data_IF_509640526070
#
_entry.id   IF_509640526070
#
_cell.length_a   1.000
_cell.length_b   1.000
_cell.length_c   1.000
_cell.angle_alpha   90.00
_cell.angle_beta   90.00
_cell.angle_gamma   90.00
#
_symmetry.space_group_name_H-M   'P 1'
#
loop_
_entity.id
_entity.type
_entity.pdbx_description
1 polymer ?
#
# COMPACT_ATOMS: atom_id res chain seq x y z
N UNK A 1 0.31 -29.88 -16.08
CA UNK A 1 0.30 -29.73 -14.50
C UNK A 1 0.07 -28.34 -13.66
N UNK A 2 -0.62 -27.51 -15.01
CA UNK A 2 -0.52 -25.98 -14.21
C UNK A 2 -1.82 -25.07 -14.07
N UNK A 3 -2.88 -25.76 -13.61
CA UNK A 3 -4.39 -25.40 -13.90
C UNK A 3 -4.84 -25.51 -12.35
N UNK A 4 -4.00 -25.64 -10.89
CA UNK A 4 -4.19 -25.28 -9.87
C UNK A 4 -3.63 -24.11 -9.03
N UNK A 5 -2.83 -23.29 -9.92
CA UNK A 5 -2.56 -22.01 -9.15
C UNK A 5 -3.01 -20.96 -9.13
N UNK A 6 -3.72 -20.94 -10.43
CA UNK A 6 -4.65 -19.60 -10.67
C UNK A 6 -5.68 -19.40 -10.15
N UNK A 7 -6.54 -19.96 -9.36
CA UNK A 7 -7.28 -19.95 -8.12
C UNK A 7 -7.15 -19.76 -6.82
N UNK A 8 -6.15 -20.25 -6.64
CA UNK A 8 -5.70 -20.10 -4.92
C UNK A 8 -6.27 -18.60 -4.56
N UNK A 9 -6.95 -18.56 -3.55
CA UNK A 9 -7.31 -17.48 -3.13
C UNK A 9 -5.76 -16.56 -1.92
N UNK A 10 -6.10 -15.01 -1.94
CA UNK A 10 -4.83 -14.12 -1.25
C UNK A 10 -5.28 -15.18 -0.21
N UNK A 11 -5.56 -15.46 0.93
CA UNK A 11 -5.43 -16.13 2.05
C UNK A 11 -5.43 -17.66 2.25
N UNK A 12 -4.87 -18.32 1.24
CA UNK A 12 -4.58 -19.58 0.88
C UNK A 12 -3.33 -19.41 0.99
N UNK A 13 -2.80 -18.69 -0.09
CA UNK A 13 -1.41 -18.25 -0.72
C UNK A 13 -0.76 -17.61 1.22
N UNK A 14 -1.15 -17.05 1.69
CA UNK A 14 -0.68 -16.25 2.77
C UNK A 14 -0.43 -17.44 4.59
N UNK A 15 -1.44 -18.36 4.20
CA UNK A 15 -1.46 -19.46 5.07
C UNK A 15 -0.14 -20.49 4.01
N UNK A 16 -0.14 -21.13 3.29
CA UNK A 16 1.24 -21.59 2.26
C UNK A 16 2.50 -21.02 2.77
N UNK A 17 2.42 -19.20 3.12
CA UNK A 17 3.88 -18.81 2.86
C UNK A 17 3.93 -18.80 4.83
N UNK A 18 2.98 -18.77 5.50
CA UNK A 18 3.18 -18.66 6.98
C UNK A 18 3.75 -20.28 7.01
N UNK A 19 3.00 -21.26 6.57
CA UNK A 19 3.33 -22.37 6.82
C UNK A 19 5.12 -22.68 6.72
N UNK A 20 5.26 -22.31 5.49
CA UNK A 20 6.87 -22.26 4.81
C UNK A 20 8.03 -21.50 5.75
N UNK A 21 7.76 -20.65 6.15
CA UNK A 21 8.34 -19.59 6.72
C UNK A 21 8.89 -20.36 8.07
N UNK A 22 7.85 -20.90 8.93
CA UNK A 22 7.76 -22.12 10.33
C UNK A 22 8.78 -23.18 9.93
N UNK A 23 9.13 -23.55 8.58
CA UNK A 23 10.19 -24.96 8.69
C UNK A 23 11.19 -24.16 8.07
N UNK A 24 12.25 -24.12 8.89
CA UNK A 24 13.87 -24.30 8.06
C UNK A 24 14.53 -25.03 7.87
N UNK A 25 13.79 -25.58 6.61
CA UNK A 25 14.68 -26.64 5.77
C UNK A 25 16.18 -26.31 5.94
N UNK A 26 17.18 -26.99 7.01
CA UNK A 26 18.78 -26.97 6.52
C UNK A 26 18.77 -27.60 5.76
N UNK A 27 19.55 -26.91 4.51
CA UNK A 27 20.20 -27.71 3.30
C UNK A 27 20.88 -28.40 3.36
N UNK A 28 21.14 -30.17 2.69
CA UNK A 28 22.06 -30.67 3.02
C UNK A 28 23.41 -30.17 2.65
N UNK A 29 24.73 -30.65 3.86
CA UNK A 29 26.15 -30.23 3.27
C UNK A 29 26.99 -30.46 2.21
N UNK A 30 26.23 -31.70 1.60
CA UNK A 30 26.40 -32.16 0.39
C UNK A 30 26.07 -31.00 -0.67
N UNK A 31 24.77 -30.38 -0.99
CA UNK A 31 23.95 -29.70 -1.74
C UNK A 31 25.05 -28.26 -1.76
N UNK A 32 25.31 -27.41 -0.57
CA UNK A 32 25.92 -26.75 0.00
C UNK A 32 27.59 -26.20 -0.35
N UNK A 33 28.05 -27.55 -0.37
CA UNK A 33 29.39 -27.82 -1.33
C UNK A 33 29.03 -27.21 -2.30
N UNK A 34 28.26 -28.39 -3.06
CA UNK A 34 28.57 -28.35 -4.97
C UNK A 34 27.48 -26.53 -4.89
N UNK A 35 27.23 -26.19 -4.12
CA UNK A 35 26.45 -24.94 -4.64
C UNK A 35 27.75 -23.82 -4.41
N UNK A 36 28.59 -24.00 -3.45
CA UNK A 36 29.73 -23.02 -3.59
C UNK A 36 30.59 -23.64 -4.11
N UNK A 37 30.88 -24.29 -4.89
CA UNK A 37 32.00 -24.71 -5.88
C UNK A 37 31.30 -23.93 -6.99
N UNK A 38 30.19 -24.44 -7.46
CA UNK A 38 29.55 -23.70 -8.96
C UNK A 38 29.60 -22.44 -8.33
N UNK A 39 29.26 -21.64 -7.68
CA UNK A 39 29.73 -20.13 -7.54
C UNK A 39 30.71 -19.68 -7.56
N UNK A 40 32.23 -20.09 -7.18
CA UNK A 40 33.24 -20.09 -7.41
C UNK A 40 33.84 -20.46 -8.66
N UNK A 41 33.32 -21.27 -9.67
CA UNK A 41 32.72 -21.16 -10.96
C UNK A 41 32.88 -19.85 -11.78
N UNK A 42 31.59 -19.95 -11.27
CA UNK A 42 30.90 -18.13 -12.07
C UNK A 42 31.32 -17.01 -11.64
N UNK A 43 31.66 -17.22 -10.85
CA UNK A 43 32.42 -15.61 -10.32
C UNK A 43 33.32 -15.10 -10.65
N UNK A 44 34.44 -15.89 -11.62
CA UNK A 44 35.71 -15.12 -12.50
C UNK A 44 34.99 -14.84 -13.47
N UNK A 45 33.54 -15.14 -13.86
CA UNK A 45 33.22 -15.09 -15.43
C UNK A 45 32.27 -13.87 -15.51
N UNK A 46 31.62 -13.84 -14.49
CA UNK A 46 31.07 -12.43 -13.85
C UNK A 46 32.33 -11.26 -14.16
N UNK A 47 32.18 -10.54 -15.63
CA UNK A 47 33.37 -9.43 -15.29
C UNK A 47 32.26 -8.98 -14.44
N UNK A 48 32.92 -7.93 -13.63
CA UNK A 48 32.14 -6.70 -12.81
C UNK A 48 31.68 -5.51 -13.86
N UNK A 49 30.34 -5.57 -14.20
CA UNK A 49 29.56 -4.65 -14.63
C UNK A 49 30.25 -3.50 -14.32
N UNK A 50 30.64 -2.98 -14.61
CA UNK A 50 30.66 -1.02 -14.65
C UNK A 50 29.94 -0.44 -14.77
N UNK A 51 29.03 -0.75 -13.90
CA UNK A 51 27.55 0.51 -14.37
C UNK A 51 28.13 1.77 -14.29
N UNK A 52 28.18 2.34 -15.38
CA UNK A 52 28.33 3.73 -15.34
C UNK A 52 27.81 4.32 -13.87
N UNK A 53 28.27 4.95 -12.94
CA UNK A 53 27.99 5.38 -11.89
C UNK A 53 26.33 6.34 -12.19
N UNK A 54 25.42 5.85 -11.67
CA UNK A 54 24.82 6.16 -12.51
C UNK A 54 24.16 7.75 -11.74
N UNK A 55 24.68 8.78 -12.46
CA UNK A 55 24.10 10.44 -12.05
C UNK A 55 22.97 9.70 -10.62
N UNK A 56 23.16 10.38 -9.51
CA UNK A 56 22.68 9.74 -8.78
C UNK A 56 21.71 11.08 -8.48
N UNK A 57 20.49 10.48 -9.15
CA UNK A 57 19.28 11.23 -9.09
C UNK A 57 18.87 11.41 -7.50
N UNK A 58 18.55 12.82 -7.29
CA UNK A 58 18.31 13.06 -6.40
C UNK A 58 16.66 12.53 -5.63
N UNK A 59 16.08 12.20 -6.84
CA UNK A 59 15.02 12.08 -6.47
C UNK A 59 14.90 9.74 -6.45
N UNK A 60 15.67 9.92 -6.95
CA UNK A 60 15.79 8.49 -6.75
C UNK A 60 16.69 7.91 -5.46
N UNK A 61 17.28 8.82 -4.97
CA UNK A 61 17.95 8.88 -3.49
C UNK A 61 16.63 9.18 -2.29
N UNK A 62 15.60 10.01 -2.70
CA UNK A 62 14.31 9.92 -1.96
C UNK A 62 13.54 8.44 -2.11
N UNK A 63 13.25 8.33 -3.18
CA UNK A 63 12.53 7.30 -3.46
C UNK A 63 13.10 6.15 -2.56
N UNK A 64 14.50 6.18 -2.77
CA UNK A 64 15.43 4.98 -1.84
C UNK A 64 14.98 5.24 -0.19
N UNK A 65 14.94 6.27 -0.16
CA UNK A 65 15.14 6.27 1.37
C UNK A 65 13.67 6.08 2.01
N UNK A 66 12.77 6.65 1.12
CA UNK A 66 11.32 6.05 1.71
C UNK A 66 11.40 4.74 1.53
N UNK A 67 12.40 3.80 1.15
CA UNK A 67 12.03 2.42 1.33
C UNK A 67 11.97 1.81 -0.31
N UNK A 68 12.30 2.42 -1.41
CA UNK A 68 11.30 2.23 -2.48
C UNK A 68 10.18 1.96 -2.50
N UNK A 69 9.91 0.01 -3.77
CA UNK A 69 8.97 -0.18 -3.23
C UNK A 69 8.59 -0.87 -1.94
N UNK A 70 8.82 -0.94 -0.84
CA UNK A 70 8.63 -1.76 0.26
C UNK A 70 7.69 -0.21 1.08
N UNK A 71 8.66 1.07 0.57
CA UNK A 71 8.20 2.22 0.88
C UNK A 71 6.62 2.57 -0.04
N UNK A 72 6.55 2.46 -1.03
CA UNK A 72 5.13 2.43 -2.20
C UNK A 72 4.18 1.74 -1.24
N UNK A 73 4.12 0.70 -1.36
CA UNK A 73 3.28 -0.22 -1.10
C UNK A 73 2.47 0.18 0.77
N UNK A 74 3.76 0.62 1.69
CA UNK A 74 3.20 1.13 2.94
C UNK A 74 2.22 2.29 2.76
N UNK A 75 3.03 2.98 1.70
CA UNK A 75 2.24 4.71 1.66
C UNK A 75 0.99 4.42 0.77
N UNK A 76 0.77 3.45 -0.20
CA UNK A 76 -0.45 2.79 -0.92
C UNK A 76 -1.48 2.65 0.18
N UNK A 77 -0.85 1.44 1.57
CA UNK A 77 -2.39 1.19 2.25
C UNK A 77 -2.56 1.90 3.28
N UNK A 78 -1.88 2.99 3.76
CA UNK A 78 -1.80 4.28 4.46
C UNK A 78 -3.20 5.34 3.29
N UNK A 79 -2.83 5.79 2.23
CA UNK A 79 -3.91 6.10 1.63
C UNK A 79 -5.24 5.24 1.64
N UNK A 80 -5.42 3.98 1.35
CA UNK A 80 -6.24 2.71 1.20
C UNK A 80 -7.06 3.32 2.54
N UNK A 81 -6.53 3.38 3.91
CA UNK A 81 -6.70 3.20 5.02
C UNK A 81 -7.24 4.04 5.75
N UNK A 82 -6.68 5.54 4.94
CA UNK A 82 -7.40 6.83 5.20
C UNK A 82 -8.74 6.95 4.23
N UNK A 83 -8.84 6.70 3.18
CA UNK A 83 -10.13 6.82 2.45
C UNK A 83 -10.72 5.90 3.09
N UNK A 84 -10.93 4.51 3.61
CA UNK A 84 -11.78 3.65 4.31
C UNK A 84 -12.22 4.45 5.50
N UNK A 85 -11.49 5.25 6.15
CA UNK A 85 -11.91 5.81 6.78
C UNK A 85 -12.71 6.84 7.21
N UNK A 86 -12.24 7.89 6.03
CA UNK A 86 -13.29 8.97 5.36
C UNK A 86 -14.82 8.74 4.47
N UNK A 87 -14.73 7.32 4.03
CA UNK A 87 -16.10 6.86 3.49
C UNK A 87 -17.06 6.24 4.88
N UNK A 88 -16.44 6.02 5.74
CA UNK A 88 -17.33 4.79 6.72
C UNK A 88 -17.28 5.93 7.65
N UNK A 89 -17.91 7.14 7.87
CA UNK A 89 -18.32 7.93 8.76
C UNK A 89 -18.67 7.40 9.62
N UNK A 90 -18.45 6.78 10.65
CA UNK A 90 -19.77 6.32 11.53
C UNK A 90 -20.66 7.41 11.88
N UNK A 91 -21.53 7.34 12.27
CA UNK A 91 -22.62 8.31 12.66
C UNK A 91 -21.97 8.98 13.67
N UNK A 92 -21.84 8.64 14.98
CA UNK A 92 -20.91 9.41 15.56
C UNK A 92 -19.96 10.77 15.34
N UNK A 93 -19.49 11.40 14.07
CA UNK A 93 -18.80 12.33 13.17
C UNK A 93 -19.60 13.40 13.11
N UNK A 94 -21.25 12.93 12.74
CA UNK A 94 -22.15 13.58 12.96
C UNK A 94 -22.44 14.50 14.63
N UNK A 95 -22.32 14.29 15.68
CA UNK A 95 -22.34 14.31 17.30
C UNK A 95 -20.96 15.23 17.17
N UNK A 96 -19.94 14.77 16.55
CA UNK A 96 -18.48 15.34 17.42
C UNK A 96 -18.74 17.02 16.11
N UNK A 97 -18.92 16.89 14.91
CA UNK A 97 -19.01 17.96 13.87
C UNK A 97 -19.83 18.58 14.61
N UNK A 98 -21.16 18.05 14.87
CA UNK A 98 -22.57 19.64 15.33
C UNK A 98 -21.53 19.77 17.05
N UNK A 99 -20.99 19.05 17.66
CA UNK A 99 -20.09 19.98 18.89
C UNK A 99 -19.16 20.57 19.01
N UNK A 100 -18.19 20.40 17.69
CA UNK A 100 -17.04 21.40 17.29
C UNK A 100 -17.56 22.51 16.03
N UNK A 101 -18.53 22.22 15.62
CA UNK A 101 -18.58 23.44 14.47
C UNK A 101 -20.32 24.21 14.78
N UNK A 102 -21.09 23.87 15.91
CA UNK A 102 -22.58 24.17 15.87
C UNK A 102 -23.17 24.22 15.17
N UNK A 103 -24.40 23.61 15.51
CA UNK A 103 -25.48 23.49 14.74
C UNK A 103 -25.54 24.63 13.60
N UNK A 104 -25.50 24.66 12.01
CA UNK A 104 -25.32 24.85 11.20
C UNK A 104 -26.95 25.37 11.01
N UNK A 105 -27.32 26.69 11.65
CA UNK A 105 -28.27 26.99 11.43
C UNK A 105 -28.44 27.37 9.93
N UNK A 106 -29.20 26.91 9.09
CA UNK A 106 -29.71 27.80 8.02
C UNK A 106 -31.22 28.86 8.20
N UNK A 107 -30.61 29.89 8.02
CA UNK A 107 -31.60 31.30 8.30
C UNK A 107 -31.88 31.13 6.71
N UNK A 108 -33.34 30.84 6.38
CA UNK A 108 -34.10 31.10 5.20
C UNK A 108 -34.33 32.50 5.17
N UNK A 109 -33.75 32.93 4.31
CA UNK A 109 -34.08 34.31 3.83
C UNK A 109 -34.96 34.48 2.72
N UNK A 110 -36.34 33.69 3.36
CA UNK A 110 -37.68 34.20 2.30
C UNK A 110 -38.20 35.18 3.05
N UNK A 111 -38.04 36.17 2.01
CA UNK A 111 -38.66 37.59 2.09
C UNK A 111 -40.51 36.65 1.44
N UNK A 112 -41.17 36.73 2.22
CA UNK A 112 -42.63 36.19 1.23
C UNK A 112 -42.86 37.16 0.74
N UNK A 113 -43.19 36.77 -1.13
CA UNK A 113 -43.58 37.59 -2.00
C UNK A 113 -45.02 38.42 -1.63
N UNK A 114 -45.67 37.85 -0.61
CA UNK A 114 -46.99 38.61 -0.37
C UNK A 114 -46.58 40.62 0.10
N UNK A 115 -45.19 41.11 -0.27
CA UNK A 115 -45.04 42.08 -0.63
C UNK A 115 -45.65 42.83 -2.00
N UNK A 116 -46.10 42.58 -2.75
CA UNK A 116 -46.67 43.10 -4.43
C UNK A 116 -48.03 42.48 -4.21
N UNK A 117 -49.20 43.02 -3.45
CA UNK A 117 -50.36 43.00 -3.25
C UNK A 117 -50.65 43.39 -5.07
N UNK A 118 -50.75 41.82 -5.80
CA UNK A 118 -51.46 41.89 -7.10
C UNK A 118 -52.14 40.39 -7.51
N UNK A 119 -52.96 40.49 -6.34
CA UNK A 119 -54.26 39.57 -6.24
C UNK A 119 -55.31 40.51 -7.39
N UNK A 120 -55.00 39.96 -8.14
CA UNK A 120 -56.47 39.61 -9.60
C UNK A 120 -56.58 38.55 -10.03
#
# INVERSE_FOLDING_TARGET
>A
MSDKLSHLTDAQLEEMFASARTSDPVPDADFMARMFADIDSIVPQVEPVVADAPRRSVLASIWAALGGWAGASGLAAAAATGIWIGVASPTSMATVSDAFWGDSMSVSVMVPDDILGLEG
#
